data_IF_140472208469
#
_entry.id   IF_140472208469
#
_cell.length_a   1.000
_cell.length_b   1.000
_cell.length_c   1.000
_cell.angle_alpha   90.00
_cell.angle_beta   90.00
_cell.angle_gamma   90.00
#
_symmetry.space_group_name_H-M   'P 1'
#
loop_
_entity.id
_entity.type
_entity.pdbx_description
1 polymer ?
#
# COMPACT_ATOMS: atom_id res chain seq x y z
N UNK A 1 -43.21 -34.06 65.37
CA UNK A 1 -42.19 -33.71 65.24
C UNK A 1 -41.18 -33.60 64.86
N UNK A 2 -40.82 -35.67 64.28
CA UNK A 2 -39.48 -35.29 63.66
C UNK A 2 -39.68 -35.15 62.55
N UNK A 3 -40.17 -35.02 61.21
CA UNK A 3 -39.98 -35.10 60.20
C UNK A 3 -40.35 -33.18 60.07
N UNK A 4 -40.77 -32.33 60.69
CA UNK A 4 -40.35 -30.79 60.71
C UNK A 4 -39.16 -30.48 61.08
N UNK A 5 -38.42 -31.35 62.04
CA UNK A 5 -37.11 -30.95 62.41
C UNK A 5 -36.31 -31.72 61.12
N UNK A 6 -36.58 -32.45 60.26
CA UNK A 6 -35.53 -33.26 59.83
C UNK A 6 -35.50 -32.74 58.57
N UNK A 7 -37.01 -32.04 57.78
CA UNK A 7 -36.90 -30.96 56.71
C UNK A 7 -36.21 -29.48 57.34
N UNK A 8 -36.22 -28.73 58.46
CA UNK A 8 -35.23 -27.97 58.54
C UNK A 8 -33.89 -28.07 58.80
N UNK A 9 -33.85 -29.57 58.71
CA UNK A 9 -32.18 -29.73 59.10
C UNK A 9 -31.89 -29.94 57.57
N UNK A 10 -32.66 -30.02 56.62
CA UNK A 10 -31.93 -30.26 55.48
C UNK A 10 -32.24 -28.93 54.67
N UNK A 11 -32.76 -28.40 55.05
CA UNK A 11 -32.86 -26.43 54.43
C UNK A 11 -31.85 -26.09 55.16
N UNK A 12 -31.06 -25.83 56.28
CA UNK A 12 -30.74 -25.18 57.24
C UNK A 12 -28.94 -25.83 56.23
N UNK A 13 -29.00 -26.82 56.32
CA UNK A 13 -27.85 -27.45 55.61
C UNK A 13 -27.81 -26.72 54.31
N UNK A 14 -28.27 -27.33 53.16
CA UNK A 14 -28.31 -26.99 52.02
C UNK A 14 -28.42 -25.63 51.71
N UNK A 15 -28.67 -24.25 52.93
CA UNK A 15 -28.54 -23.00 52.80
C UNK A 15 -27.07 -22.60 53.58
N UNK A 16 -26.62 -23.51 54.08
CA UNK A 16 -25.12 -23.26 54.43
C UNK A 16 -24.15 -23.75 53.49
N UNK A 17 -24.44 -24.42 52.31
CA UNK A 17 -23.85 -25.25 51.27
C UNK A 17 -23.62 -24.72 50.49
N UNK A 18 -25.07 -23.38 49.94
CA UNK A 18 -24.90 -22.52 49.50
C UNK A 18 -24.21 -21.03 49.22
N UNK A 19 -24.12 -20.83 50.85
CA UNK A 19 -23.12 -19.96 50.92
C UNK A 19 -21.95 -19.86 51.10
N UNK A 20 -21.76 -21.12 51.42
CA UNK A 20 -19.84 -21.71 51.01
C UNK A 20 -19.76 -21.75 49.83
N UNK A 21 -20.92 -22.17 48.93
CA UNK A 21 -20.30 -21.59 47.76
C UNK A 21 -19.99 -20.59 46.81
N UNK A 22 -21.11 -19.54 47.57
CA UNK A 22 -20.79 -18.53 46.59
C UNK A 22 -19.55 -17.75 47.70
N UNK A 23 -19.45 -18.17 49.08
CA UNK A 23 -18.17 -17.46 49.83
C UNK A 23 -16.88 -17.93 48.79
N UNK A 24 -16.71 -19.22 48.28
CA UNK A 24 -15.21 -20.12 47.70
C UNK A 24 -15.93 -19.25 45.75
N UNK A 25 -16.74 -19.12 45.04
CA UNK A 25 -16.69 -18.40 44.48
C UNK A 25 -16.20 -17.04 44.23
N UNK A 26 -17.26 -16.13 44.81
CA UNK A 26 -16.53 -14.93 45.15
C UNK A 26 -14.78 -14.71 45.54
N UNK A 27 -14.88 -15.71 46.19
CA UNK A 27 -13.08 -15.53 46.80
C UNK A 27 -12.60 -16.45 45.35
N UNK A 28 -12.93 -16.94 44.69
CA UNK A 28 -12.05 -17.42 44.01
C UNK A 28 -11.97 -16.21 42.78
N UNK A 29 -13.10 -15.12 42.48
CA UNK A 29 -13.09 -14.30 41.55
C UNK A 29 -12.10 -13.31 41.66
N UNK A 30 -12.35 -12.99 43.16
CA UNK A 30 -11.06 -11.61 43.85
C UNK A 30 -9.81 -12.27 43.01
N UNK A 31 -9.91 -13.30 43.71
CA UNK A 31 -7.90 -14.23 43.39
C UNK A 31 -7.99 -13.96 42.09
N UNK A 32 -8.31 -14.36 41.04
CA UNK A 32 -8.39 -14.30 39.81
C UNK A 32 -8.13 -12.24 39.30
N UNK A 33 -9.00 -11.97 39.88
CA UNK A 33 -8.49 -10.46 39.22
C UNK A 33 -7.24 -9.94 39.84
N UNK A 34 -6.99 -9.79 40.79
CA UNK A 34 -5.84 -10.01 41.70
C UNK A 34 -5.04 -10.36 40.83
N UNK A 35 -4.60 -11.27 40.54
CA UNK A 35 -4.02 -12.02 39.77
C UNK A 35 -3.28 -11.34 37.96
N UNK A 36 -4.91 -10.75 37.63
CA UNK A 36 -5.03 -10.34 36.65
C UNK A 36 -4.49 -8.57 36.51
N UNK A 37 -4.94 -7.85 37.49
CA UNK A 37 -3.94 -6.98 37.88
C UNK A 37 -2.74 -6.77 38.06
N UNK A 38 -2.22 -7.55 38.84
CA UNK A 38 -0.56 -7.68 39.16
C UNK A 38 -0.02 -8.15 38.00
N UNK A 39 -0.65 -9.15 36.54
CA UNK A 39 0.00 -9.06 35.42
C UNK A 39 -0.10 -7.86 34.97
N UNK A 40 -1.29 -7.11 34.68
CA UNK A 40 -1.39 -6.03 34.05
C UNK A 40 -0.49 -4.71 34.29
N UNK A 41 0.19 -4.78 35.51
CA UNK A 41 0.81 -3.95 36.06
C UNK A 41 2.40 -4.28 35.64
N UNK A 42 2.70 -5.32 35.73
CA UNK A 42 3.88 -6.41 35.09
C UNK A 42 4.03 -5.78 34.20
N UNK A 43 3.12 -5.89 32.95
CA UNK A 43 3.17 -5.55 31.69
C UNK A 43 3.20 -4.18 31.46
N UNK A 44 2.69 -3.16 31.95
CA UNK A 44 2.31 -1.60 31.66
C UNK A 44 3.69 -1.31 32.03
N UNK A 45 4.28 -1.45 33.59
CA UNK A 45 6.34 -2.02 33.54
C UNK A 45 6.95 -1.83 32.65
N UNK A 46 6.81 -3.21 32.04
CA UNK A 46 7.81 -3.23 31.04
C UNK A 46 7.97 -2.69 29.44
N UNK A 47 6.18 -2.08 29.24
CA UNK A 47 6.13 -0.86 28.59
C UNK A 47 7.00 0.32 28.53
N UNK A 48 6.79 0.63 30.18
CA UNK A 48 7.56 1.36 30.11
C UNK A 48 9.39 1.56 29.98
N UNK A 49 9.30 0.44 30.59
CA UNK A 49 11.00 0.00 30.35
C UNK A 49 11.20 0.21 29.17
N UNK A 50 10.93 -0.06 28.07
CA UNK A 50 11.09 -0.72 26.43
C UNK A 50 10.86 1.00 26.29
N UNK A 51 10.25 2.06 26.63
CA UNK A 51 10.16 2.98 26.05
C UNK A 51 10.94 4.44 26.97
N UNK A 52 11.93 3.44 27.79
CA UNK A 52 13.24 4.20 28.20
C UNK A 52 12.68 4.99 29.50
N UNK A 53 11.61 4.88 30.40
CA UNK A 53 10.89 5.29 31.46
C UNK A 53 11.28 4.15 32.54
N UNK A 54 11.11 4.71 33.94
CA UNK A 54 11.59 3.92 34.86
C UNK A 54 12.88 2.98 35.23
N UNK A 55 13.54 3.34 34.87
CA UNK A 55 14.85 2.44 34.92
C UNK A 55 16.16 2.13 35.62
N UNK A 56 15.52 3.63 37.11
CA UNK A 56 16.63 3.44 37.96
C UNK A 56 16.35 2.33 38.69
N UNK A 57 15.31 1.51 38.52
CA UNK A 57 15.02 0.41 39.15
C UNK A 57 16.32 -0.87 38.87
N UNK A 58 16.58 -0.71 38.23
CA UNK A 58 16.92 -1.84 36.82
C UNK A 58 18.24 -2.28 37.44
N UNK A 59 18.89 -3.44 37.42
CA UNK A 59 20.44 -3.55 37.44
C UNK A 59 20.79 -3.53 35.97
N UNK A 60 22.08 -3.48 36.05
CA UNK A 60 23.15 -3.62 34.57
C UNK A 60 22.76 -4.29 34.02
N UNK A 61 22.62 -5.57 34.43
CA UNK A 61 22.48 -6.86 33.56
C UNK A 61 20.77 -7.07 32.99
N UNK A 62 19.81 -6.60 33.58
CA UNK A 62 18.31 -5.94 33.37
C UNK A 62 18.57 -5.00 32.18
N UNK A 63 18.90 -3.82 32.76
CA UNK A 63 19.35 -2.98 31.43
C UNK A 63 20.21 -3.43 30.17
N UNK A 64 21.19 -4.70 30.11
CA UNK A 64 21.72 -4.94 29.28
C UNK A 64 20.66 -5.42 28.22
N UNK A 65 19.98 -6.94 29.15
CA UNK A 65 18.85 -7.79 29.01
C UNK A 65 17.86 -7.11 28.14
N UNK A 66 17.35 -5.47 28.18
CA UNK A 66 16.58 -4.99 28.07
C UNK A 66 17.23 -3.93 25.87
N UNK A 67 18.29 -3.98 26.64
CA UNK A 67 19.14 -2.85 25.14
C UNK A 67 18.92 -4.43 24.31
N UNK A 68 19.62 -5.66 24.47
CA UNK A 68 19.41 -6.66 23.39
C UNK A 68 18.31 -6.99 23.01
N UNK A 69 17.31 -6.80 23.63
CA UNK A 69 15.51 -7.33 23.60
C UNK A 69 15.27 -6.41 22.45
N UNK A 70 15.62 -4.82 22.69
CA UNK A 70 15.07 -3.70 21.67
C UNK A 70 15.84 -3.77 20.25
N UNK A 71 17.12 -4.16 20.53
CA UNK A 71 18.02 -4.31 19.22
C UNK A 71 17.30 -5.32 18.45
N UNK A 72 17.15 -6.57 19.13
CA UNK A 72 16.62 -7.36 18.14
C UNK A 72 15.76 -7.36 17.53
N UNK A 73 14.74 -7.03 18.00
CA UNK A 73 13.08 -6.71 18.22
C UNK A 73 13.30 -5.45 16.85
N UNK A 74 13.81 -4.49 16.67
CA UNK A 74 13.90 -3.44 16.09
C UNK A 74 14.83 -4.07 14.50
N UNK A 75 16.04 -5.00 14.70
CA UNK A 75 16.24 -5.42 13.17
C UNK A 75 15.31 -6.68 12.73
N UNK A 76 14.58 -7.25 13.56
CA UNK A 76 13.29 -7.71 12.56
C UNK A 76 12.55 -7.21 12.18
N UNK A 77 12.03 -5.90 12.28
CA UNK A 77 10.98 -4.89 12.40
C UNK A 77 11.47 -4.28 10.76
N UNK A 78 13.01 -4.26 10.83
CA UNK A 78 13.55 -3.62 10.19
C UNK A 78 13.53 -4.40 8.73
N UNK A 79 14.31 -5.43 8.90
CA UNK A 79 14.37 -6.72 7.93
C UNK A 79 12.63 -6.66 7.29
N UNK A 80 11.81 -7.29 7.87
CA UNK A 80 10.06 -7.39 7.98
C UNK A 80 10.28 -6.10 6.64
N UNK A 81 10.19 -4.89 7.17
CA UNK A 81 10.01 -3.67 6.37
C UNK A 81 10.40 -4.01 5.01
N UNK A 82 11.76 -3.96 5.07
CA UNK A 82 12.44 -4.04 4.02
C UNK A 82 12.29 -5.02 2.96
N UNK A 83 11.58 -6.42 3.32
CA UNK A 83 11.46 -7.72 2.97
C UNK A 83 10.13 -7.18 1.86
N UNK A 84 8.81 -6.48 2.87
CA UNK A 84 7.71 -5.94 1.99
C UNK A 84 7.59 -5.00 1.14
N UNK A 85 8.90 -4.21 1.23
CA UNK A 85 9.17 -2.86 0.31
C UNK A 85 9.88 -3.75 -1.01
N UNK A 86 10.88 -4.40 -1.52
CA UNK A 86 11.42 -5.40 -2.00
C UNK A 86 10.16 -6.41 -2.81
N UNK A 87 9.69 -7.07 -2.25
CA UNK A 87 8.12 -7.35 -2.74
C UNK A 87 7.28 -6.56 -3.49
N UNK A 88 7.03 -5.32 -3.24
CA UNK A 88 6.16 -4.23 -3.68
C UNK A 88 7.00 -3.84 -5.23
N UNK A 89 8.40 -3.34 -4.74
CA UNK A 89 9.01 -3.18 -5.65
C UNK A 89 9.35 -4.01 -6.94
N UNK A 90 9.38 -5.41 -6.66
CA UNK A 90 9.54 -6.82 -7.86
C UNK A 90 8.13 -6.27 -8.43
N UNK A 91 6.88 -6.50 -7.63
CA UNK A 91 5.43 -6.59 -8.11
C UNK A 91 5.43 -5.56 -9.35
N UNK A 92 5.72 -4.28 -8.77
CA UNK A 92 6.02 -3.17 -9.74
C UNK A 92 6.38 -3.37 -11.05
N UNK A 93 7.90 -3.47 -10.82
CA UNK A 93 9.04 -4.01 -12.16
C UNK A 93 7.76 -4.59 -13.31
N UNK A 94 7.74 -5.93 -12.23
CA UNK A 94 7.06 -6.78 -13.29
C UNK A 94 5.27 -6.30 -13.96
N UNK A 95 4.83 -5.25 -13.63
CA UNK A 95 3.53 -4.97 -14.20
C UNK A 95 4.43 -3.78 -15.30
N UNK A 96 5.26 -2.93 -15.08
CA UNK A 96 5.77 -1.88 -15.85
C UNK A 96 6.24 -2.77 -17.14
N UNK A 97 7.14 -3.94 -16.64
CA UNK A 97 7.59 -4.96 -17.89
C UNK A 97 6.17 -5.25 -18.73
N UNK A 98 4.92 -5.66 -17.93
CA UNK A 98 4.10 -6.31 -18.75
C UNK A 98 3.53 -5.61 -19.67
N UNK A 99 3.36 -3.86 -19.29
CA UNK A 99 2.89 -2.65 -19.86
C UNK A 99 3.35 -2.51 -20.97
N UNK A 100 5.02 -2.39 -20.86
CA UNK A 100 5.72 -2.16 -21.63
C UNK A 100 5.65 -2.78 -23.08
N UNK A 101 5.80 -4.48 -22.77
CA UNK A 101 5.56 -5.10 -23.81
C UNK A 101 4.50 -5.11 -24.39
N UNK A 102 2.92 -4.97 -23.85
CA UNK A 102 1.73 -4.61 -24.43
C UNK A 102 1.94 -3.15 -24.96
N UNK A 103 2.14 -2.45 -25.00
CA UNK A 103 3.16 -1.26 -25.92
C UNK A 103 3.73 -1.54 -27.07
N UNK A 104 4.41 -2.07 -26.64
CA UNK A 104 5.42 -2.42 -27.94
C UNK A 104 4.79 -3.59 -29.13
N UNK A 105 3.47 -4.09 -28.50
CA UNK A 105 2.60 -4.95 -29.65
C UNK A 105 1.82 -3.73 -29.95
N UNK A 106 1.40 -2.91 -29.26
CA UNK A 106 0.31 -2.06 -29.66
C UNK A 106 0.92 -1.22 -31.18
N UNK A 107 2.30 -1.14 -30.55
CA UNK A 107 3.06 0.03 -31.25
C UNK A 107 3.03 -0.74 -32.67
N UNK A 108 3.56 -2.25 -32.53
CA UNK A 108 4.15 -2.91 -33.95
C UNK A 108 2.54 -3.20 -34.71
N UNK A 109 0.96 -3.29 -34.24
CA UNK A 109 0.18 -3.44 -34.91
C UNK A 109 -0.16 -2.38 -35.33
N UNK A 110 0.07 -0.81 -35.24
CA UNK A 110 -0.51 0.51 -35.20
C UNK A 110 0.44 0.48 -36.61
N UNK A 111 2.39 0.31 -36.89
CA UNK A 111 2.54 0.52 -37.43
C UNK A 111 2.31 -0.23 -38.81
N UNK A 112 1.86 -2.09 -38.52
CA UNK A 112 1.68 -2.52 -39.43
C UNK A 112 0.14 -1.66 -40.15
N UNK A 113 -0.65 -1.60 -39.64
CA UNK A 113 -2.03 -0.83 -40.45
C UNK A 113 -1.94 0.53 -40.81
N UNK A 114 -0.80 0.90 -40.64
CA UNK A 114 -0.73 2.16 -41.12
C UNK A 114 0.11 2.09 -42.69
N UNK A 115 0.88 0.92 -42.62
CA UNK A 115 1.48 0.68 -43.94
C UNK A 115 0.75 -0.61 -44.91
N UNK A 116 -0.63 -0.78 -44.48
CA UNK A 116 -1.79 -1.81 -45.10
C UNK A 116 -2.55 -0.45 -45.56
N UNK A 117 -2.85 0.52 -44.60
CA UNK A 117 -3.74 1.76 -45.61
C UNK A 117 -2.95 2.62 -46.65
N UNK A 118 -1.54 2.81 -46.24
CA UNK A 118 -0.48 3.02 -47.33
C UNK A 118 -0.73 2.44 -48.96
N UNK A 119 -0.90 0.94 -48.47
CA UNK A 119 -0.71 -0.01 -49.69
C UNK A 119 -2.01 0.09 -50.09
N UNK A 120 -2.73 0.44 -49.88
CA UNK A 120 -4.45 0.35 -49.78
C UNK A 120 -4.60 1.63 -50.94
N UNK A 121 -4.51 2.62 -50.21
CA UNK A 121 -4.76 4.30 -50.83
C UNK A 121 -3.53 3.77 -52.07
N UNK A 122 -2.46 3.63 -52.27
CA UNK A 122 -1.92 3.66 -53.64
C UNK A 122 -2.36 2.70 -54.77
N UNK A 123 -2.94 1.33 -54.16
CA UNK A 123 -3.98 0.37 -54.99
C UNK A 123 -5.32 1.30 -55.75
N UNK A 124 -5.72 2.24 -54.59
CA UNK A 124 -7.25 2.85 -54.99
C UNK A 124 -6.45 4.10 -56.21
N UNK A 125 -5.53 4.73 -56.12
CA UNK A 125 -4.99 5.47 -56.65
C UNK A 125 -5.03 4.95 -58.65
N UNK A 126 -4.40 3.82 -58.21
CA UNK A 126 -4.07 2.95 -59.80
C UNK A 126 -5.44 2.28 -60.21
N UNK A 127 -6.45 2.47 -59.72
CA UNK A 127 -7.70 1.72 -60.07
C UNK A 127 -8.42 3.06 -60.37
N UNK A 128 -8.33 4.16 -60.29
CA UNK A 128 -8.76 5.41 -60.51
C UNK A 128 -7.91 5.90 -61.76
N UNK A 129 -6.62 5.38 -62.34
CA UNK A 129 -6.03 5.69 -63.45
C UNK A 129 -6.27 5.19 -64.52
N UNK A 130 -7.05 4.17 -64.37
CA UNK A 130 -7.72 3.00 -65.76
C UNK A 130 -8.94 3.54 -66.25
N UNK A 131 -9.72 4.56 -65.37
CA UNK A 131 -11.09 4.82 -65.92
C UNK A 131 -11.15 6.32 -65.83
N UNK A 132 -10.46 7.37 -66.42
CA UNK A 132 -11.10 8.57 -66.44
C UNK A 132 -10.25 9.40 -67.79
N UNK A 133 -10.87 9.26 -68.80
CA UNK A 133 -10.16 10.37 -69.85
C UNK A 133 -11.43 11.05 -69.47
N UNK A 134 -10.85 12.35 -69.00
CA UNK A 134 -11.18 14.22 -69.50
C UNK A 134 -10.24 15.01 -68.75
N UNK A 135 -10.00 16.12 -69.57
CA UNK A 135 -9.15 16.90 -69.51
C UNK A 135 -8.67 17.97 -68.24
N UNK A 136 -7.17 18.04 -68.40
CA UNK A 136 -6.41 19.08 -67.63
C UNK A 136 -7.22 20.46 -67.46
N UNK A 137 -7.22 20.86 -66.54
CA UNK A 137 -7.01 22.59 -65.95
C UNK A 137 -6.21 22.66 -64.87
N UNK A 138 -5.42 24.25 -64.85
CA UNK A 138 -5.10 24.13 -63.89
C UNK A 138 -5.35 24.89 -62.93
N UNK A 139 -5.55 24.66 -61.79
CA UNK A 139 -6.05 25.63 -60.74
C UNK A 139 -5.25 26.79 -60.42
N UNK A 140 -5.86 28.22 -60.54
CA UNK A 140 -5.55 29.24 -60.39
C UNK A 140 -5.43 29.59 -59.27
N UNK A 141 -3.86 30.24 -58.76
CA UNK A 141 -3.47 30.55 -57.28
C UNK A 141 -4.99 31.57 -56.86
N UNK A 142 -5.26 31.38 -56.03
CA UNK A 142 -6.06 32.41 -54.43
C UNK A 142 -4.78 32.42 -53.72
N UNK A 143 -4.56 33.85 -54.03
CA UNK A 143 -3.37 34.57 -52.50
C UNK A 143 -4.77 35.07 -51.44
N UNK A 144 -4.55 34.32 -50.22
CA UNK A 144 -5.00 34.69 -49.15
C UNK A 144 -4.21 35.24 -47.83
N UNK A 145 -3.22 36.41 -47.92
CA UNK A 145 -2.86 37.07 -46.86
C UNK A 145 -3.26 36.68 -45.83
N UNK A 146 -2.24 36.29 -44.92
CA UNK A 146 -1.88 37.10 -43.47
C UNK A 146 -0.45 36.57 -43.27
N UNK A 147 0.47 37.46 -43.17
CA UNK A 147 0.78 38.36 -41.59
C UNK A 147 0.51 38.06 -40.67
N UNK A 148 2.09 37.70 -39.95
CA UNK A 148 3.02 37.68 -40.43
C UNK A 148 3.81 37.10 -39.30
N UNK A 149 4.87 36.67 -38.86
CA UNK A 149 6.23 37.34 -38.50
C UNK A 149 6.73 36.03 -37.33
N UNK A 150 7.46 34.93 -37.80
CA UNK A 150 8.59 34.40 -37.44
C UNK A 150 9.63 35.42 -36.97
N UNK A 151 10.25 34.82 -35.26
CA UNK A 151 11.74 34.81 -35.02
C UNK A 151 11.74 33.45 -33.71
N UNK A 152 12.66 32.60 -33.74
CA UNK A 152 14.27 32.64 -33.72
C UNK A 152 14.31 31.31 -33.53
N UNK A 153 14.75 30.51 -34.60
CA UNK A 153 15.97 29.14 -34.72
C UNK A 153 16.52 28.59 -33.20
N UNK A 154 16.56 27.57 -33.09
CA UNK A 154 17.21 26.71 -32.34
C UNK A 154 18.25 26.99 -32.19
N UNK A 155 19.21 26.18 -30.81
CA UNK A 155 20.24 24.95 -30.76
C UNK A 155 19.85 24.83 -29.35
N UNK A 156 20.12 23.14 -29.64
CA UNK A 156 20.39 21.89 -28.63
C UNK A 156 21.38 22.43 -28.66
N UNK A 157 21.22 22.58 -26.57
CA UNK A 157 22.51 22.62 -25.54
C UNK A 157 22.62 21.64 -24.67
N UNK A 158 22.86 20.35 -24.95
CA UNK A 158 23.37 19.53 -23.52
C UNK A 158 24.20 20.47 -22.50
N UNK A 159 23.01 20.21 -21.37
CA UNK A 159 23.46 20.05 -19.96
C UNK A 159 22.69 19.47 -19.03
N UNK A 160 23.20 18.35 -18.67
CA UNK A 160 22.73 17.07 -17.50
C UNK A 160 22.31 18.38 -16.35
N UNK A 161 21.06 18.42 -16.55
CA UNK A 161 20.71 17.80 -14.19
C UNK A 161 19.25 17.73 -14.79
N UNK A 162 18.56 16.89 -13.65
CA UNK A 162 17.26 16.27 -13.57
C UNK A 162 15.74 17.31 -13.56
N UNK A 163 15.65 17.22 -14.87
CA UNK A 163 14.27 17.92 -14.84
C UNK A 163 13.09 16.58 -14.87
N UNK A 164 12.67 16.58 -13.86
CA UNK A 164 11.07 15.67 -13.64
C UNK A 164 9.99 16.17 -14.64
N UNK A 165 9.85 15.28 -15.63
CA UNK A 165 9.01 15.39 -16.75
C UNK A 165 7.66 15.70 -15.95
N UNK A 166 6.75 16.83 -16.82
CA UNK A 166 5.95 17.81 -16.08
C UNK A 166 4.63 16.88 -16.37
N UNK A 167 4.45 15.72 -16.07
CA UNK A 167 3.52 14.77 -15.61
C UNK A 167 3.38 14.82 -14.01
N UNK A 168 4.82 15.01 -13.38
CA UNK A 168 5.12 14.98 -12.07
C UNK A 168 4.97 16.14 -10.99
N UNK A 169 4.73 17.26 -11.85
CA UNK A 169 4.48 18.38 -10.94
C UNK A 169 3.04 19.08 -10.90
N UNK A 170 1.99 17.98 -10.97
CA UNK A 170 0.97 18.00 -11.53
C UNK A 170 -0.30 18.00 -9.51
N UNK A 171 0.90 17.62 -8.54
CA UNK A 171 -0.19 17.81 -7.33
C UNK A 171 0.54 18.83 -6.34
N UNK A 172 1.27 19.95 -6.51
CA UNK A 172 1.58 21.06 -5.82
C UNK A 172 0.79 22.06 -5.79
N UNK A 173 -0.48 22.14 -6.86
CA UNK A 173 -1.29 23.27 -6.59
C UNK A 173 -2.60 23.07 -6.03
N UNK A 174 -2.84 22.19 -4.74
CA UNK A 174 -4.17 22.56 -3.99
C UNK A 174 -4.07 23.29 -2.50
#
# INVERSE_FOLDING_TARGET
>A
MERILERYERYSYAERQLVATDTETNGSWTLEYAKLKARMEVLQRNQRHFMGADLDNLSLKELQSLEQQIDSALKHIRSRKNQMMHESISELQKKDKALQDQNNQLAKKVKEKEKEMAQQTQKEQQNLGADSSTVLLPPQSFILRGNGGEDETTPIQDRGNAVLPAWMLSHLNE
#
